data_IF_088024068233
#
_entry.id   IF_088024068233
#
_cell.length_a   1.000
_cell.length_b   1.000
_cell.length_c   1.000
_cell.angle_alpha   90.00
_cell.angle_beta   90.00
_cell.angle_gamma   90.00
#
_symmetry.space_group_name_H-M   'P 1'
#
loop_
_entity.id
_entity.type
_entity.pdbx_description
1 polymer ?
#
# COMPACT_ATOMS: atom_id res chain seq x y z
N UNK A 1 10.57 -12.74 2.17
CA UNK A 1 10.84 -13.99 1.78
C UNK A 1 10.59 -14.25 0.20
N UNK A 2 11.47 -14.17 -0.46
CA UNK A 2 10.91 -14.30 -2.07
C UNK A 2 9.96 -15.72 -2.73
N UNK A 3 8.98 -15.30 -3.41
CA UNK A 3 8.14 -15.87 -3.48
C UNK A 3 8.15 -17.13 -3.28
N UNK A 4 7.50 -17.09 -1.45
CA UNK A 4 7.73 -18.25 -0.64
C UNK A 4 6.61 -19.38 -0.78
N UNK A 5 5.61 -18.92 -1.08
CA UNK A 5 4.60 -19.84 -1.58
C UNK A 5 4.51 -20.45 -3.08
N UNK A 6 5.57 -20.88 -3.40
CA UNK A 6 5.91 -21.62 -4.54
C UNK A 6 6.93 -22.68 -4.00
N UNK A 7 7.64 -22.85 -3.07
CA UNK A 7 8.53 -23.44 -2.32
C UNK A 7 7.88 -25.45 -2.39
N UNK A 8 6.38 -25.60 -2.07
CA UNK A 8 6.18 -26.80 -2.30
C UNK A 8 5.49 -26.87 -3.77
N UNK A 9 5.45 -27.96 -4.52
CA UNK A 9 5.20 -28.45 -5.47
C UNK A 9 4.73 -30.06 -5.72
N UNK A 10 3.66 -29.90 -6.25
CA UNK A 10 2.63 -31.31 -6.64
C UNK A 10 3.36 -32.49 -6.97
N UNK A 11 3.42 -33.50 -6.07
CA UNK A 11 4.67 -34.47 -6.94
C UNK A 11 4.25 -35.31 -8.57
N UNK A 12 5.09 -35.70 -9.20
CA UNK A 12 5.34 -35.53 -10.54
C UNK A 12 5.44 -34.41 -11.18
N UNK A 13 5.08 -33.61 -11.03
CA UNK A 13 5.40 -32.30 -11.95
C UNK A 13 4.42 -32.51 -12.97
N UNK A 14 2.42 -32.59 -12.84
CA UNK A 14 2.27 -32.81 -13.33
C UNK A 14 1.92 -31.61 -14.93
N UNK A 15 1.76 -32.11 -16.39
CA UNK A 15 1.60 -30.83 -17.18
C UNK A 15 0.20 -30.17 -16.89
N UNK A 16 0.45 -28.56 -17.27
CA UNK A 16 -0.70 -27.69 -17.15
C UNK A 16 -1.81 -27.65 -17.95
N UNK A 17 -2.89 -27.76 -18.37
CA UNK A 17 -3.53 -27.42 -18.55
C UNK A 17 -3.87 -26.83 -20.08
N UNK A 18 -4.40 -27.48 -21.06
CA UNK A 18 -4.13 -26.27 -22.32
C UNK A 18 -5.04 -24.91 -22.48
N UNK A 19 -5.14 -24.07 -21.38
CA UNK A 19 -5.61 -22.91 -21.69
C UNK A 19 -5.18 -22.23 -22.99
N UNK A 20 -4.52 -21.95 -23.08
CA UNK A 20 -3.95 -21.49 -24.13
C UNK A 20 -3.23 -22.08 -25.47
N UNK A 21 -4.15 -22.29 -26.38
CA UNK A 21 -3.88 -22.94 -27.69
C UNK A 21 -2.92 -22.48 -28.76
N UNK A 22 -1.85 -20.92 -28.40
CA UNK A 22 -1.54 -20.25 -29.39
C UNK A 22 0.04 -20.10 -28.77
N UNK A 23 0.04 -20.95 -27.18
CA UNK A 23 1.55 -21.17 -26.28
C UNK A 23 1.57 -22.56 -26.61
N UNK A 24 3.12 -23.09 -26.43
CA UNK A 24 4.14 -24.04 -26.38
C UNK A 24 3.98 -24.23 -24.35
N UNK A 25 4.26 -22.97 -23.98
CA UNK A 25 3.95 -23.40 -22.48
C UNK A 25 2.74 -22.99 -21.77
N UNK A 26 2.29 -23.43 -20.69
CA UNK A 26 1.02 -23.53 -20.31
C UNK A 26 1.33 -22.54 -18.87
N UNK A 27 0.39 -22.07 -17.87
CA UNK A 27 -0.25 -21.43 -16.92
C UNK A 27 0.24 -23.00 -16.02
N UNK A 28 1.17 -23.21 -15.01
CA UNK A 28 1.36 -23.88 -14.33
C UNK A 28 1.38 -23.42 -12.18
N UNK A 29 0.49 -22.62 -12.54
CA UNK A 29 0.66 -21.71 -11.07
C UNK A 29 -0.20 -23.13 -9.76
N UNK A 30 -1.12 -23.61 -10.18
CA UNK A 30 -1.91 -24.51 -9.81
C UNK A 30 -1.14 -25.48 -8.77
N UNK A 31 0.16 -25.80 -9.32
CA UNK A 31 0.91 -26.67 -9.29
C UNK A 31 1.81 -26.87 -8.14
N UNK A 32 2.55 -25.22 -7.90
CA UNK A 32 3.29 -24.63 -7.29
C UNK A 32 2.81 -23.69 -6.24
N UNK A 33 2.00 -22.71 -6.93
CA UNK A 33 1.52 -21.56 -6.06
C UNK A 33 0.73 -22.00 -4.86
N UNK A 34 1.26 -22.40 -3.32
CA UNK A 34 0.63 -23.47 -2.21
C UNK A 34 0.05 -24.58 -2.35
N UNK A 35 1.82 -25.13 -3.09
CA UNK A 35 1.65 -26.07 -2.98
C UNK A 35 1.53 -27.18 -1.57
N UNK A 36 1.26 -28.55 -1.85
CA UNK A 36 0.95 -29.65 -0.95
C UNK A 36 1.48 -29.60 0.97
N UNK A 37 2.57 -29.04 1.07
CA UNK A 37 3.89 -29.34 2.02
C UNK A 37 4.33 -27.71 2.13
N UNK A 38 3.34 -26.45 1.82
CA UNK A 38 3.39 -25.23 1.89
C UNK A 38 3.70 -24.87 3.66
N UNK A 39 2.63 -25.14 4.01
CA UNK A 39 2.68 -24.75 5.62
C UNK A 39 3.29 -25.68 6.64
N UNK A 40 3.61 -27.24 6.39
CA UNK A 40 4.62 -27.69 6.80
C UNK A 40 6.26 -26.91 6.87
N UNK A 41 6.32 -26.29 5.61
CA UNK A 41 7.25 -25.65 5.57
C UNK A 41 7.38 -24.49 6.23
N UNK A 42 6.44 -23.70 5.75
CA UNK A 42 6.54 -22.36 6.69
C UNK A 42 5.96 -22.62 8.00
N UNK A 43 5.31 -23.17 8.85
CA UNK A 43 5.66 -24.04 10.03
C UNK A 43 6.88 -24.09 10.67
N UNK A 44 7.99 -24.97 9.54
CA UNK A 44 9.58 -25.20 9.88
C UNK A 44 10.17 -24.14 10.45
N UNK A 45 9.96 -23.06 8.79
CA UNK A 45 10.47 -21.47 9.28
C UNK A 45 9.86 -20.73 10.31
N UNK A 46 8.99 -20.91 10.67
CA UNK A 46 8.23 -20.21 12.01
C UNK A 46 8.50 -20.09 13.03
N UNK A 47 9.41 -21.77 13.76
CA UNK A 47 9.75 -21.51 15.02
C UNK A 47 11.16 -20.91 14.94
N UNK A 48 11.76 -21.12 13.75
CA UNK A 48 12.59 -20.19 13.70
C UNK A 48 12.72 -18.76 13.90
N UNK A 49 12.05 -18.45 13.43
CA UNK A 49 11.85 -17.47 13.12
C UNK A 49 11.03 -16.55 14.94
N UNK A 50 10.47 -17.34 15.77
CA UNK A 50 9.86 -17.20 17.20
C UNK A 50 11.20 -17.55 17.79
N UNK A 51 12.14 -17.99 17.81
CA UNK A 51 13.41 -18.17 18.60
C UNK A 51 14.17 -16.93 18.21
N UNK A 52 14.20 -15.99 17.40
CA UNK A 52 14.73 -14.84 16.93
C UNK A 52 13.68 -14.04 17.36
N UNK A 53 12.75 -14.06 17.96
CA UNK A 53 11.84 -12.66 17.64
C UNK A 53 11.67 -12.01 16.17
N UNK A 54 12.03 -12.83 15.10
CA UNK A 54 12.34 -11.91 13.62
C UNK A 54 11.04 -11.81 12.78
N UNK A 55 11.23 -10.75 12.79
CA UNK A 55 10.20 -9.83 11.45
C UNK A 55 10.31 -11.18 10.39
N UNK A 56 9.18 -11.40 10.13
CA UNK A 56 8.53 -12.04 8.37
C UNK A 56 7.64 -11.38 7.65
N UNK A 57 7.86 -11.48 6.46
CA UNK A 57 6.98 -11.05 5.19
C UNK A 57 7.20 -12.01 4.01
N UNK A 58 6.19 -12.74 4.00
CA UNK A 58 5.88 -13.39 2.55
C UNK A 58 5.64 -12.69 1.20
N UNK A 59 6.28 -13.09 0.18
CA UNK A 59 5.78 -12.36 -1.07
C UNK A 59 5.46 -13.66 -1.53
N UNK A 60 3.75 -13.77 -1.92
CA UNK A 60 2.83 -14.05 -2.46
C UNK A 60 1.93 -14.23 -3.61
N UNK A 61 2.91 -13.89 -4.48
CA UNK A 61 1.86 -13.83 -5.52
C UNK A 61 1.25 -15.46 -6.12
N UNK A 62 0.19 -15.16 -7.68
CA UNK A 62 -0.84 -15.91 -8.26
C UNK A 62 -1.41 -17.12 -6.97
N UNK A 63 -1.67 -16.36 -5.64
CA UNK A 63 -2.40 -17.05 -4.68
C UNK A 63 -4.11 -15.58 -4.50
N UNK A 64 -5.23 -16.55 -4.74
CA UNK A 64 -6.47 -15.26 -4.55
C UNK A 64 -7.45 -15.82 -3.57
N UNK A 65 -7.01 -16.97 -2.99
CA UNK A 65 -8.37 -17.26 -1.77
C UNK A 65 -7.58 -16.66 -0.78
N UNK A 66 -8.19 -15.92 0.30
CA UNK A 66 -7.96 -14.96 1.38
C UNK A 66 -7.78 -16.43 2.63
N UNK A 67 -8.08 -17.61 2.57
CA UNK A 67 -8.50 -18.64 3.59
C UNK A 67 -6.61 -19.15 3.85
N UNK A 68 -6.66 -19.37 2.22
CA UNK A 68 -4.95 -19.79 2.23
C UNK A 68 -4.29 -19.10 2.74
N UNK A 69 -4.30 -17.91 1.84
CA UNK A 69 -3.35 -16.64 3.01
C UNK A 69 -3.74 -16.49 4.15
N UNK A 70 -4.57 -16.55 5.36
CA UNK A 70 -4.69 -16.98 6.43
C UNK A 70 -3.78 -17.95 6.69
N UNK A 71 -4.15 -19.20 6.32
CA UNK A 71 -3.05 -20.05 6.90
C UNK A 71 -1.85 -19.85 7.15
N UNK A 72 -1.37 -18.72 6.25
CA UNK A 72 0.52 -18.63 6.19
C UNK A 72 0.25 -17.12 7.41
N UNK A 73 -1.02 -16.65 7.84
CA UNK A 73 -0.47 -15.54 8.24
C UNK A 73 -1.11 -15.26 9.76
N UNK A 74 -2.51 -15.77 10.15
CA UNK A 74 -2.99 -15.61 11.07
C UNK A 74 -2.30 -15.15 12.36
N UNK A 75 -2.87 -14.99 13.75
CA UNK A 75 -1.95 -14.73 14.88
C UNK A 75 -1.40 -15.81 15.29
N UNK A 76 -2.25 -17.11 15.32
CA UNK A 76 -2.03 -18.14 15.94
C UNK A 76 -1.32 -19.78 15.31
N UNK A 77 -1.23 -19.48 14.31
CA UNK A 77 -0.67 -20.20 12.84
C UNK A 77 1.04 -20.38 13.59
N UNK A 78 1.60 -19.11 13.92
CA UNK A 78 2.83 -19.38 13.91
C UNK A 78 4.29 -19.67 12.88
N UNK A 79 3.42 -19.22 11.22
CA UNK A 79 3.90 -18.97 10.16
C UNK A 79 4.95 -17.88 9.64
N UNK A 80 4.14 -16.49 9.45
CA UNK A 80 4.36 -15.22 9.10
C UNK A 80 4.03 -15.13 9.61
N UNK A 81 4.69 -13.33 9.82
CA UNK A 81 3.54 -12.20 10.15
C UNK A 81 2.86 -11.58 9.11
N UNK A 82 3.15 -11.45 8.09
CA UNK A 82 2.26 -10.89 6.78
C UNK A 82 2.77 -11.64 6.04
N UNK A 83 1.73 -11.10 4.51
CA UNK A 83 2.43 -10.86 3.04
C UNK A 83 2.00 -9.94 2.33
N UNK A 84 2.97 -9.95 1.08
CA UNK A 84 2.60 -9.19 -0.05
C UNK A 84 1.69 -9.79 -0.74
N UNK A 85 0.49 -9.16 -1.10
CA UNK A 85 -0.54 -9.45 -1.83
C UNK A 85 -0.05 -8.76 -3.10
N UNK A 86 -0.63 -9.40 -4.44
CA UNK A 86 -0.38 -8.66 -6.21
C UNK A 86 -1.84 -8.40 -6.51
N UNK A 87 -2.45 -8.23 -5.86
CA UNK A 87 -3.86 -7.62 -6.43
C UNK A 87 -4.04 -6.41 -7.16
N UNK A 88 -3.24 -5.39 -6.14
CA UNK A 88 -3.44 -4.01 -6.79
C UNK A 88 -2.27 -3.58 -7.90
N UNK A 89 -1.45 -4.96 -7.33
CA UNK A 89 0.01 -4.62 -9.25
C UNK A 89 -0.39 -5.59 -10.32
N UNK A 90 -1.51 -6.00 -9.96
CA UNK A 90 -2.50 -6.91 -10.97
C UNK A 90 -3.12 -5.99 -11.71
N UNK A 91 -3.66 -5.25 -11.33
CA UNK A 91 -4.97 -4.70 -11.90
C UNK A 91 -5.32 -4.18 -13.21
N UNK A 92 -4.12 -3.98 -13.77
CA UNK A 92 -3.69 -3.15 -15.07
C UNK A 92 -3.41 -4.14 -16.00
N UNK A 93 -3.12 -5.75 -15.77
CA UNK A 93 -2.30 -6.55 -16.46
C UNK A 93 -3.20 -7.14 -17.16
N UNK A 94 -3.21 -7.54 -18.58
CA UNK A 94 -4.22 -8.10 -19.32
C UNK A 94 -4.03 -9.56 -20.00
N UNK A 95 -4.66 -9.51 -19.99
CA UNK A 95 -5.10 -11.53 -20.76
C UNK A 95 -3.75 -12.24 -21.51
N UNK A 96 -2.64 -11.45 -22.33
CA UNK A 96 -1.74 -12.02 -22.78
C UNK A 96 -0.75 -11.76 -21.71
N UNK A 97 -0.71 -11.46 -20.62
CA UNK A 97 0.41 -11.28 -19.41
C UNK A 97 0.64 -10.24 -18.86
N UNK A 98 1.58 -9.52 -17.85
CA UNK A 98 2.28 -7.73 -17.62
C UNK A 98 2.48 -7.27 -18.51
N UNK A 99 3.12 -7.31 -19.84
CA UNK A 99 3.55 -6.56 -20.64
C UNK A 99 2.38 -6.49 -21.84
N UNK A 100 0.82 -6.74 -21.14
CA UNK A 100 -0.34 -6.70 -22.28
C UNK A 100 -1.56 -5.52 -21.16
N UNK A 101 -2.27 -4.66 -21.91
CA UNK A 101 -2.89 -3.59 -21.17
C UNK A 101 -4.29 -4.27 -20.53
N UNK A 102 -4.79 -4.18 -19.21
CA UNK A 102 -6.10 -3.71 -19.09
C UNK A 102 -7.00 -2.69 -17.93
N UNK A 103 -8.29 -2.43 -19.07
CA UNK A 103 -8.51 -1.06 -18.63
C UNK A 103 -8.88 -1.92 -16.52
N UNK A 104 -8.79 -0.87 -15.95
CA UNK A 104 -9.22 -1.26 -14.07
C UNK A 104 -10.35 -0.10 -14.15
N UNK A 105 -10.96 -0.41 -12.85
CA UNK A 105 -12.08 0.60 -12.51
C UNK A 105 -11.82 0.79 -10.99
N UNK A 106 -11.99 1.89 -10.36
CA UNK A 106 -11.90 2.31 -9.34
C UNK A 106 -12.96 1.17 -8.20
N UNK A 107 -13.92 0.47 -8.80
CA UNK A 107 -14.98 0.11 -7.70
C UNK A 107 -13.66 -1.10 -7.61
N UNK A 108 -12.73 -1.89 -8.06
CA UNK A 108 -12.15 -3.24 -8.18
C UNK A 108 -10.38 -2.31 -7.49
N UNK A 109 -10.65 -1.45 -7.29
CA UNK A 109 -9.48 -0.97 -6.42
C UNK A 109 -10.18 -1.14 -4.88
N UNK A 110 -11.10 -0.20 -5.03
CA UNK A 110 -12.14 -0.19 -3.30
C UNK A 110 -12.50 -1.74 -3.40
N UNK A 111 -12.91 -2.41 -4.23
CA UNK A 111 -13.15 -3.82 -3.85
C UNK A 111 -11.86 -5.17 -3.00
N UNK A 112 -10.42 -4.57 -3.70
CA UNK A 112 -9.41 -4.92 -2.94
C UNK A 112 -8.90 -4.61 -1.94
N UNK A 113 -8.77 -3.20 -1.88
CA UNK A 113 -8.75 -2.75 -0.32
C UNK A 113 -9.35 -2.96 0.77
N UNK A 114 -10.79 -2.87 0.53
CA UNK A 114 -11.47 -3.07 1.06
C UNK A 114 -11.47 -5.17 1.74
N UNK A 115 -11.47 -5.60 0.48
CA UNK A 115 -11.58 -7.22 0.89
C UNK A 115 -10.03 -7.29 2.04
N UNK A 116 -8.96 -6.84 1.97
CA UNK A 116 -7.85 -6.62 2.27
C UNK A 116 -7.58 -6.77 3.84
N UNK A 117 -8.53 -4.80 3.80
CA UNK A 117 -8.01 -4.46 5.47
C UNK A 117 -9.70 -5.40 6.42
N UNK A 118 -10.68 -5.42 5.98
CA UNK A 118 -11.96 -5.95 6.85
C UNK A 118 -11.41 -7.43 6.57
N UNK A 119 -10.68 -7.99 6.26
CA UNK A 119 -10.65 -9.41 6.27
C UNK A 119 -9.39 -10.27 7.00
N UNK A 120 -8.33 -9.30 6.90
CA UNK A 120 -7.00 -9.22 8.24
C UNK A 120 -7.80 -9.21 9.88
N UNK A 121 -8.68 -7.72 9.75
CA UNK A 121 -8.60 -7.00 10.67
C UNK A 121 -9.90 -8.14 11.49
N UNK A 122 -10.84 -8.74 10.90
CA UNK A 122 -12.01 -9.74 11.00
C UNK A 122 -11.16 -11.24 11.59
N UNK A 123 -9.95 -11.31 11.08
CA UNK A 123 -9.46 -12.94 11.34
C UNK A 123 -8.10 -12.86 11.84
N UNK A 124 -7.28 -11.75 13.04
CA UNK A 124 -5.95 -11.82 13.85
C UNK A 124 -4.87 -11.93 12.71
N UNK A 125 -5.05 -11.17 11.58
CA UNK A 125 -4.12 -11.09 10.79
C UNK A 125 -3.59 -9.71 9.97
N UNK A 126 -2.52 -9.52 9.57
CA UNK A 126 -1.66 -8.32 9.18
C UNK A 126 -1.42 -7.83 7.66
N UNK A 127 -1.59 -6.88 7.35
CA UNK A 127 -1.41 -6.37 6.04
C UNK A 127 0.07 -5.96 5.78
N UNK A 128 0.20 -6.04 4.01
CA UNK A 128 1.64 -5.29 4.54
C UNK A 128 1.36 -4.39 3.24
N UNK A 129 1.53 -3.28 3.55
CA UNK A 129 1.13 -1.86 2.94
C UNK A 129 2.10 -1.52 1.74
N UNK A 130 2.05 -1.85 0.48
CA UNK A 130 2.79 -1.12 -0.60
C UNK A 130 2.32 -0.75 -1.93
N UNK A 131 2.98 -0.35 -2.62
CA UNK A 131 2.64 0.35 -3.86
C UNK A 131 3.53 0.50 -4.96
N UNK A 132 4.92 0.87 -4.56
CA UNK A 132 6.12 0.30 -5.38
C UNK A 132 7.34 -0.77 -4.61
N UNK A 133 7.69 -1.67 -5.15
CA UNK A 133 9.20 -2.52 -4.62
C UNK A 133 10.12 -2.44 -6.36
N UNK A 134 11.25 -3.19 -5.62
CA UNK A 134 12.03 -3.17 -6.90
C UNK A 134 11.24 -4.09 -8.37
N UNK A 135 10.34 -4.64 -8.29
CA UNK A 135 9.72 -5.13 -9.40
C UNK A 135 8.58 -4.94 -10.26
N UNK A 136 8.17 -3.52 -8.84
CA UNK A 136 7.17 -2.87 -9.56
C UNK A 136 7.46 -1.22 -10.21
N UNK A 137 6.54 -0.91 -11.63
CA UNK A 137 7.15 0.52 -11.65
C UNK A 137 6.48 1.50 -11.23
N UNK A 138 6.88 3.29 -11.01
CA UNK A 138 6.74 3.99 -10.21
C UNK A 138 5.14 4.64 -9.97
N UNK A 139 4.40 4.45 -8.98
CA UNK A 139 3.28 4.23 -9.00
C UNK A 139 2.83 5.76 -9.27
N UNK A 140 3.15 6.84 -9.04
CA UNK A 140 3.44 8.04 -9.66
C UNK A 140 3.32 7.84 -11.61
N UNK A 141 3.99 6.97 -12.37
CA UNK A 141 3.56 7.47 -13.36
C UNK A 141 2.81 5.98 -14.11
N UNK A 142 2.48 4.60 -13.18
CA UNK A 142 1.67 4.04 -13.60
C UNK A 142 0.20 3.85 -13.01
N UNK A 143 0.00 4.71 -11.48
CA UNK A 143 -1.18 5.02 -11.20
C UNK A 143 -1.40 6.33 -11.50
N UNK A 144 -0.78 7.27 -11.02
CA UNK A 144 -0.47 8.99 -11.31
C UNK A 144 -0.84 9.44 -12.22
N UNK A 145 -0.06 10.35 -12.29
CA UNK A 145 0.38 10.87 -13.40
C UNK A 145 1.93 11.81 -12.85
N UNK A 146 2.99 11.50 -14.27
CA UNK A 146 4.09 11.93 -14.28
C UNK A 146 4.50 13.57 -14.42
N UNK A 147 3.42 13.84 -15.26
CA UNK A 147 3.56 15.12 -15.84
C UNK A 147 3.87 16.22 -14.07
N UNK A 148 4.79 17.24 -15.09
CA UNK A 148 6.02 18.24 -14.17
C UNK A 148 4.39 18.96 -12.46
N UNK A 149 3.47 19.54 -13.98
CA UNK A 149 2.37 19.99 -12.83
C UNK A 149 2.02 19.17 -11.61
N UNK A 150 1.69 17.86 -12.13
CA UNK A 150 0.85 16.89 -11.37
C UNK A 150 1.44 15.89 -10.49
N UNK A 151 2.87 15.61 -11.06
CA UNK A 151 3.63 14.22 -10.37
C UNK A 151 3.70 14.83 -8.37
N UNK A 152 3.67 15.46 -7.91
CA UNK A 152 3.93 16.03 -6.47
C UNK A 152 2.84 15.94 -5.97
N UNK A 153 1.44 16.46 -6.70
CA UNK A 153 0.06 16.43 -5.95
C UNK A 153 -0.23 14.66 -6.09
N UNK A 154 0.09 14.25 -6.99
CA UNK A 154 -0.13 12.63 -7.07
C UNK A 154 0.64 11.63 -5.93
N UNK A 155 1.93 12.01 -6.17
CA UNK A 155 2.73 11.56 -4.60
C UNK A 155 2.79 11.41 -3.41
N UNK A 156 2.16 13.08 -2.96
CA UNK A 156 1.24 13.29 -2.16
C UNK A 156 0.07 12.18 -1.49
N UNK A 157 -1.00 12.24 -2.57
CA UNK A 157 -1.82 11.78 -2.67
C UNK A 157 -1.30 9.83 -2.43
N UNK A 158 -0.49 9.42 -2.69
CA UNK A 158 -0.62 8.33 -2.78
C UNK A 158 -0.04 7.75 -1.26
N UNK A 159 1.23 8.48 -1.05
CA UNK A 159 1.70 8.66 0.58
C UNK A 159 0.62 8.90 1.60
N UNK A 160 -0.89 9.29 0.96
CA UNK A 160 -1.91 9.75 2.11
C UNK A 160 -2.75 7.95 2.14
N UNK A 161 -3.17 7.85 1.08
CA UNK A 161 -3.54 6.91 0.33
C UNK A 161 -2.91 5.46 1.33
N UNK A 162 -1.78 5.00 1.24
CA UNK A 162 -1.35 4.04 1.21
C UNK A 162 -0.90 4.21 3.07
N UNK A 163 -0.39 5.38 4.10
CA UNK A 163 0.04 6.20 5.25
C UNK A 163 -0.67 5.83 6.16
N UNK A 164 -1.99 5.65 6.07
CA UNK A 164 -3.25 5.49 6.67
C UNK A 164 -4.14 4.74 6.76
N UNK A 165 -3.64 3.46 6.25
CA UNK A 165 -4.55 2.37 6.21
C UNK A 165 -3.84 1.01 7.49
N UNK A 166 -4.42 0.26 8.04
CA UNK A 166 -4.18 -0.35 8.86
C UNK A 166 -2.79 -1.31 7.98
N UNK A 167 -2.00 -2.04 9.20
CA UNK A 167 -0.97 -2.71 8.53
C UNK A 167 0.72 -2.34 9.04
N UNK A 168 1.49 -2.73 8.13
CA UNK A 168 3.11 -2.44 8.14
C UNK A 168 2.96 -1.65 6.71
N UNK A 169 3.82 -0.34 7.04
CA UNK A 169 3.72 0.15 5.58
C UNK A 169 5.43 -0.20 5.41
N UNK A 170 5.45 -0.62 3.80
CA UNK A 170 6.31 -0.36 3.25
C UNK A 170 6.58 0.71 2.16
N UNK A 171 7.62 1.22 2.02
CA UNK A 171 8.35 2.71 0.83
C UNK A 171 9.39 2.30 0.46
N UNK A 172 9.56 2.36 -0.94
CA UNK A 172 10.88 1.71 -1.51
C UNK A 172 11.62 3.19 -1.97
N UNK A 173 12.81 2.93 -2.35
CA UNK A 173 13.84 3.74 -2.65
C UNK A 173 13.29 4.83 -3.81
N UNK A 174 13.41 6.17 -3.60
CA UNK A 174 12.80 7.31 -4.38
C UNK A 174 11.10 6.84 -4.56
N UNK A 175 10.46 6.54 -3.98
CA UNK A 175 9.03 7.17 -3.99
C UNK A 175 8.95 7.74 -2.77
N UNK A 176 9.29 8.20 -1.90
CA UNK A 176 9.92 9.09 -1.09
C UNK A 176 9.84 10.54 -1.94
N UNK A 177 10.95 10.68 -2.75
CA UNK A 177 10.97 11.64 -3.68
C UNK A 177 10.18 11.54 -4.81
N UNK A 178 9.22 11.02 -5.07
CA UNK A 178 8.38 11.13 -6.02
C UNK A 178 8.75 10.73 -7.67
N UNK A 179 9.64 9.61 -7.58
CA UNK A 179 10.36 9.65 -8.53
C UNK A 179 9.01 8.83 -9.70
N UNK A 180 9.66 8.42 -11.23
CA UNK A 180 8.77 8.62 -12.12
C UNK A 180 9.03 7.28 -13.04
N UNK A 181 9.02 6.79 -13.73
CA UNK A 181 9.68 6.07 -14.78
C UNK A 181 10.51 5.81 -15.57
N UNK A 182 11.71 5.44 -16.54
CA UNK A 182 12.06 6.06 -17.18
C UNK A 182 11.45 6.56 -18.58
N UNK A 183 12.04 7.63 -19.16
CA UNK A 183 11.29 8.18 -19.96
C UNK A 183 10.83 7.69 -21.28
N UNK A 184 9.42 7.55 -22.05
CA UNK A 184 9.17 7.29 -23.14
C UNK A 184 9.77 7.08 -24.24
N UNK A 185 11.20 7.84 -24.26
CA UNK A 185 11.75 8.13 -25.66
C UNK A 185 13.27 7.03 -25.14
N UNK A 186 13.27 6.19 -24.24
CA UNK A 186 14.16 5.20 -23.42
C UNK A 186 14.02 4.13 -24.34
N UNK A 187 14.87 3.29 -25.82
CA UNK A 187 14.52 2.34 -26.13
C UNK A 187 14.98 0.82 -25.26
N UNK A 188 13.73 -0.21 -25.59
CA UNK A 188 13.96 -1.48 -24.63
C UNK A 188 15.47 -1.67 -24.38
N UNK A 189 16.02 -1.57 -25.97
CA UNK A 189 17.47 -1.53 -25.66
C UNK A 189 18.38 -1.12 -24.44
N UNK A 190 18.24 -0.29 -24.21
CA UNK A 190 18.75 -0.10 -23.06
C UNK A 190 18.57 -0.35 -21.53
N UNK A 191 17.55 -0.69 -21.77
CA UNK A 191 17.11 -1.70 -20.37
C UNK A 191 17.78 -2.76 -19.90
N UNK A 192 17.95 -3.61 -18.66
CA UNK A 192 18.57 -4.61 -18.12
C UNK A 192 17.77 -6.06 -18.08
N UNK A 193 16.76 -5.58 -17.36
CA UNK A 193 15.76 -6.70 -16.72
C UNK A 193 15.21 -7.83 -18.04
N UNK A 194 15.51 -8.85 -17.41
CA UNK A 194 15.55 -10.10 -18.52
C UNK A 194 13.76 -10.59 -19.21
N UNK A 195 13.06 -10.61 -17.59
CA UNK A 195 11.96 -10.32 -18.08
C UNK A 195 11.07 -9.31 -19.10
N UNK A 196 11.92 -8.12 -18.77
CA UNK A 196 11.75 -6.78 -20.11
C UNK A 196 11.81 -7.61 -21.28
N UNK A 197 13.46 -7.64 -21.36
CA UNK A 197 14.24 -8.09 -22.62
C UNK A 197 13.44 -9.74 -23.23
N UNK A 198 13.48 -10.39 -22.46
CA UNK A 198 12.62 -11.63 -23.13
C UNK A 198 11.14 -11.23 -23.58
N UNK A 199 10.40 -11.00 -22.86
CA UNK A 199 9.36 -10.68 -23.58
C UNK A 199 8.85 -9.68 -24.57
N UNK A 200 9.83 -8.34 -24.89
CA UNK A 200 10.38 -7.77 -26.12
C UNK A 200 10.71 -9.01 -26.94
N UNK A 201 11.80 -9.74 -27.20
CA UNK A 201 12.37 -10.22 -28.12
C UNK A 201 11.39 -11.54 -29.04
N UNK A 202 10.55 -12.28 -27.60
CA UNK A 202 9.41 -13.14 -27.82
C UNK A 202 8.20 -12.34 -28.81
N UNK A 203 7.84 -11.06 -28.70
CA UNK A 203 7.12 -10.62 -29.18
C UNK A 203 7.50 -9.96 -30.96
N UNK A 204 9.14 -9.35 -30.74
CA UNK A 204 9.35 -9.84 -32.19
C UNK A 204 9.33 -10.71 -32.95
N UNK A 205 9.35 -12.22 -32.17
CA UNK A 205 9.46 -13.47 -33.26
C UNK A 205 8.43 -13.82 -33.17
N UNK A 206 7.60 -13.70 -32.39
CA UNK A 206 5.90 -14.34 -32.92
C UNK A 206 5.24 -13.36 -33.02
N UNK A 207 5.46 -12.15 -33.51
CA UNK A 207 4.25 -10.97 -34.48
C UNK A 207 5.45 -9.93 -34.91
N UNK A 208 6.25 -10.90 -36.14
CA UNK A 208 7.27 -9.86 -36.42
C UNK A 208 6.53 -8.67 -37.69
N UNK A 209 4.98 -8.78 -37.75
CA UNK A 209 4.57 -8.18 -38.47
C UNK A 209 3.52 -7.21 -37.86
N UNK A 210 3.21 -7.47 -36.96
CA UNK A 210 2.14 -6.52 -36.22
C UNK A 210 2.61 -5.84 -35.15
N UNK A 211 2.93 -4.37 -36.26
CA UNK A 211 3.08 -3.44 -36.15
C UNK A 211 2.22 -2.84 -34.58
N UNK A 212 1.42 -2.99 -34.46
CA UNK A 212 0.34 -2.09 -33.54
C UNK A 212 0.29 -3.34 -31.66
N UNK A 213 0.87 -4.57 -32.02
CA UNK A 213 1.06 -5.55 -31.17
C UNK A 213 2.59 -4.68 -30.38
N UNK A 214 3.36 -4.48 -31.39
CA UNK A 214 4.66 -4.11 -30.87
C UNK A 214 4.66 -2.88 -30.45
N UNK A 215 3.99 -2.21 -30.80
CA UNK A 215 3.53 -0.95 -30.14
C UNK A 215 3.07 -0.77 -29.00
N UNK A 216 1.71 -1.59 -28.64
CA UNK A 216 1.17 -1.86 -27.47
C UNK A 216 2.71 -2.51 -26.29
N UNK A 217 2.82 -3.62 -26.62
CA UNK A 217 3.96 -4.18 -25.68
C UNK A 217 5.05 -3.45 -25.63
N UNK A 218 5.78 -2.31 -26.23
CA UNK A 218 6.78 -1.43 -26.06
C UNK A 218 5.93 -0.04 -24.84
N UNK A 219 4.84 0.18 -25.18
CA UNK A 219 3.86 0.86 -24.04
C UNK A 219 3.73 0.39 -22.72
N UNK A 220 3.84 -1.00 -22.92
CA UNK A 220 3.54 -1.91 -21.71
C UNK A 220 4.63 -2.12 -21.07
N UNK A 221 5.65 -2.35 -21.87
CA UNK A 221 6.99 -2.26 -21.02
C UNK A 221 7.65 -0.97 -20.14
N UNK A 222 7.35 0.31 -21.16
CA UNK A 222 7.65 1.82 -20.38
C UNK A 222 6.58 1.49 -19.44
N UNK A 223 5.31 1.06 -19.04
CA UNK A 223 4.20 1.30 -17.88
C UNK A 223 4.70 0.55 -16.93
N UNK A 224 5.29 -0.81 -17.30
CA UNK A 224 4.88 -1.67 -16.40
C UNK A 224 6.95 -2.34 -15.55
N UNK A 225 7.57 -2.13 -16.51
CA UNK A 225 8.53 -2.81 -16.70
C UNK A 225 9.56 -2.57 -15.00
N UNK A 226 9.96 -3.98 -14.91
CA UNK A 226 10.94 -3.61 -13.29
C UNK A 226 11.91 -2.66 -12.79
N UNK A 227 12.32 -2.46 -13.91
CA UNK A 227 13.86 -1.70 -14.26
C UNK A 227 13.26 -0.20 -14.22
N UNK A 228 11.67 0.54 -14.29
CA UNK A 228 11.68 1.73 -13.49
C UNK A 228 11.73 1.93 -11.96
N UNK A 229 11.97 0.87 -11.29
CA UNK A 229 12.43 0.59 -10.04
C UNK A 229 13.94 0.93 -9.83
N UNK A 230 14.30 0.46 -10.92
CA UNK A 230 16.16 -0.36 -10.81
C UNK A 230 16.87 1.03 -10.86
N UNK A 231 16.63 2.04 -11.66
CA UNK A 231 17.72 3.11 -12.28
C UNK A 231 18.17 3.60 -10.70
N UNK A 232 19.26 3.66 -10.66
CA UNK A 232 20.12 4.76 -9.78
C UNK A 232 19.63 5.38 -9.11
N UNK A 233 19.79 5.73 -7.38
CA UNK A 233 19.14 6.72 -6.71
C UNK A 233 19.53 7.89 -6.90
N UNK A 234 18.62 8.84 -6.68
CA UNK A 234 18.73 10.18 -7.64
C UNK A 234 19.50 11.24 -5.76
N UNK A 235 20.45 11.24 -5.33
CA UNK A 235 20.43 12.30 -4.68
C UNK A 235 20.84 13.95 -4.82
N UNK A 236 21.43 13.85 -6.04
CA UNK A 236 21.94 15.44 -6.56
C UNK A 236 21.58 15.63 -7.89
N UNK A 237 22.10 16.87 -8.61
CA UNK A 237 22.06 17.06 -9.98
C UNK A 237 23.05 16.74 -10.85
N UNK A 238 24.90 16.24 -9.98
CA UNK A 238 25.93 15.91 -10.43
C UNK A 238 25.77 14.71 -11.61
N UNK A 239 27.06 14.29 -12.11
CA UNK A 239 26.89 13.13 -13.38
C UNK A 239 26.21 11.97 -12.43
N UNK A 240 25.74 11.01 -13.16
CA UNK A 240 25.07 9.86 -12.51
C UNK A 240 24.03 9.95 -11.35
N UNK A 241 23.57 11.32 -11.05
CA UNK A 241 22.75 11.77 -10.23
C UNK A 241 23.46 11.53 -8.62
N UNK A 242 24.30 11.79 -8.60
CA UNK A 242 25.43 11.40 -7.75
C UNK A 242 25.21 10.44 -6.87
N UNK A 243 24.71 8.85 -7.77
CA UNK A 243 24.82 7.53 -7.22
C UNK A 243 26.67 6.79 -7.59
N UNK A 244 26.95 7.79 -8.44
CA UNK A 244 28.65 7.35 -8.52
C UNK A 244 29.34 8.56 -9.25
N UNK A 245 30.84 8.28 -9.11
CA UNK A 245 31.96 9.20 -9.61
C UNK A 245 32.01 8.01 -11.01
N UNK A 246 31.34 6.85 -10.98
CA UNK A 246 31.91 6.03 -12.66
C UNK A 246 30.38 5.95 -13.11
N UNK A 247 30.37 4.73 -14.35
CA UNK A 247 29.50 4.61 -15.04
C UNK A 247 28.74 3.27 -14.37
N UNK A 248 27.00 3.78 -14.31
CA UNK A 248 26.23 2.79 -13.08
C UNK A 248 26.67 1.90 -14.02
N UNK A 249 26.10 0.37 -13.70
CA UNK A 249 25.54 -0.67 -14.04
C UNK A 249 24.10 -0.20 -14.83
N UNK A 250 23.56 0.55 -14.24
CA UNK A 250 22.12 0.72 -15.16
C UNK A 250 22.07 2.31 -15.22
N UNK A 251 21.77 3.36 -16.53
CA UNK A 251 21.53 4.34 -16.54
C UNK A 251 20.99 4.81 -15.76
N UNK A 252 20.89 6.11 -14.91
CA UNK A 252 20.30 6.94 -14.40
C UNK A 252 19.14 7.84 -14.93
N UNK A 253 17.84 7.65 -14.32
CA UNK A 253 16.48 8.49 -15.39
C UNK A 253 16.90 10.25 -15.16
N UNK A 254 17.05 10.45 -16.18
CA UNK A 254 16.87 11.85 -17.13
C UNK A 254 16.29 13.09 -15.46
N UNK A 255 14.83 12.41 -15.39
CA UNK A 255 14.38 13.46 -14.23
C UNK A 255 15.33 13.58 -12.56
N UNK A 256 16.31 12.82 -12.55
CA UNK A 256 17.20 13.57 -11.83
C UNK A 256 17.56 14.62 -11.47
N UNK A 257 17.81 15.69 -12.65
CA UNK A 257 18.05 17.24 -12.66
C UNK A 257 16.55 17.71 -11.98
N UNK A 258 15.52 17.43 -11.51
CA UNK A 258 14.88 18.07 -11.24
C UNK A 258 13.67 17.31 -10.06
N UNK A 259 14.58 15.67 -9.68
CA UNK A 259 13.97 14.84 -8.72
C UNK A 259 14.97 14.63 -8.24
N UNK A 260 15.44 14.92 -7.05
CA UNK A 260 16.62 14.57 -6.32
C UNK A 260 16.68 14.59 -4.83
N UNK A 261 17.88 14.20 -4.09
CA UNK A 261 17.19 14.10 -2.41
C UNK A 261 17.98 15.46 -1.89
N UNK A 262 18.99 16.10 -2.85
CA UNK A 262 19.13 17.31 -2.51
C UNK A 262 18.73 18.27 -2.40
N UNK A 263 17.36 18.44 -3.70
CA UNK A 263 16.26 19.42 -3.85
C UNK A 263 15.34 19.19 -2.79
N UNK A 264 14.84 18.06 -2.63
CA UNK A 264 13.67 17.92 -1.45
C UNK A 264 14.00 17.45 -0.14
N UNK A 265 14.91 17.09 0.23
CA UNK A 265 15.34 17.43 2.16
C UNK A 265 15.61 18.50 2.50
N UNK A 266 15.12 18.48 3.40
CA UNK A 266 14.48 20.48 4.19
C UNK A 266 13.51 21.27 3.22
N UNK A 267 13.49 20.83 2.20
CA UNK A 267 12.45 21.45 1.16
C UNK A 267 10.85 21.61 1.52
N UNK A 268 10.30 22.51 2.71
CA UNK A 268 9.35 22.25 3.28
C UNK A 268 8.11 21.33 2.87
N UNK A 269 8.19 21.92 1.82
CA UNK A 269 7.03 21.64 0.70
C UNK A 269 7.08 20.51 -0.85
N UNK A 270 8.15 19.77 0.04
CA UNK A 270 8.58 18.98 -1.39
C UNK A 270 7.69 17.18 -1.07
N UNK A 271 7.73 16.56 -1.97
CA UNK A 271 7.75 14.66 -1.60
C UNK A 271 7.80 14.57 -0.34
N UNK A 272 9.52 14.63 -0.06
CA UNK A 272 10.36 14.34 0.61
C UNK A 272 9.65 14.85 2.11
N UNK A 273 9.42 15.92 2.56
CA UNK A 273 8.98 16.53 3.74
C UNK A 273 7.36 15.79 4.11
N UNK A 274 6.54 15.81 2.73
CA UNK A 274 4.92 15.14 2.71
C UNK A 274 5.08 13.79 3.49
N UNK A 275 6.11 12.94 2.98
CA UNK A 275 6.35 12.00 3.40
C UNK A 275 6.86 11.57 5.22
N UNK A 276 7.85 12.17 5.48
CA UNK A 276 7.98 12.38 6.73
C UNK A 276 7.18 13.00 7.59
N UNK A 277 6.03 14.11 6.88
CA UNK A 277 5.09 14.46 8.24
C UNK A 277 4.09 13.48 8.27
N UNK A 278 3.74 12.50 6.82
CA UNK A 278 2.79 11.43 7.16
C UNK A 278 3.28 10.30 8.18
N UNK A 279 4.71 9.99 7.66
CA UNK A 279 4.83 8.98 8.65
C UNK A 279 5.35 9.17 10.14
N UNK A 280 5.25 10.88 10.49
CA UNK A 280 4.81 11.07 11.68
C UNK A 280 3.57 11.28 12.51
N UNK A 281 2.66 11.73 11.07
CA UNK A 281 1.35 11.45 11.77
C UNK A 281 0.74 9.99 11.94
N UNK A 282 1.52 9.35 11.39
CA UNK A 282 0.84 7.72 11.70
C UNK A 282 1.71 6.91 12.95
N UNK A 283 2.77 7.24 13.18
CA UNK A 283 3.47 7.21 14.84
C UNK A 283 2.98 7.72 15.68
N UNK A 284 2.12 8.89 15.59
CA UNK A 284 1.61 9.95 17.05
C UNK A 284 0.13 9.36 17.24
N UNK A 285 -0.78 8.89 16.20
CA UNK A 285 -1.29 8.74 16.36
C UNK A 285 -2.11 7.23 16.25
N UNK A 286 -1.97 6.17 17.70
CA UNK A 286 -2.50 5.13 16.97
C UNK A 286 -3.80 4.08 16.33
N UNK A 287 -4.68 5.37 16.01
CA UNK A 287 -5.76 5.13 15.47
C UNK A 287 -5.31 4.83 13.83
N UNK A 288 -4.13 5.15 13.37
CA UNK A 288 -3.69 4.65 11.76
C UNK A 288 -2.81 2.97 11.99
N UNK A 289 -2.69 2.97 13.35
CA UNK A 289 -1.89 1.55 13.75
C UNK A 289 -2.87 0.55 13.54
N UNK A 290 -3.55 0.59 14.91
CA UNK A 290 -4.89 -0.57 15.09
C UNK A 290 -5.93 -0.40 15.09
N UNK A 291 -6.43 0.82 14.50
CA UNK A 291 -7.97 1.46 14.23
C UNK A 291 -8.95 0.42 13.30
N UNK A 292 -9.89 0.53 13.24
CA UNK A 292 -10.97 -0.58 12.33
C UNK A 292 -10.63 0.34 10.62
N UNK A 293 -11.29 -0.61 9.91
CA UNK A 293 -11.33 -0.37 8.19
C UNK A 293 -12.71 -0.42 7.95
N UNK A 294 -13.44 1.25 7.36
CA UNK A 294 -14.93 0.66 7.19
C UNK A 294 -14.53 1.84 5.93
N UNK A 295 -14.86 0.90 4.44
CA UNK A 295 -14.80 1.77 3.21
C UNK A 295 -16.42 3.01 3.00
N UNK A 296 -16.12 4.19 2.89
CA UNK A 296 -16.71 4.92 2.63
C UNK A 296 -17.10 5.39 1.02
N UNK A 297 -18.39 5.33 0.18
CA UNK A 297 -18.48 5.91 -0.60
C UNK A 297 -18.17 4.38 -1.55
N UNK A 298 -18.53 3.49 -1.59
CA UNK A 298 -18.05 2.17 -2.16
C UNK A 298 -18.51 2.59 -3.89
N UNK A 299 -19.21 2.83 -4.32
CA UNK A 299 -19.77 3.13 -5.56
C UNK A 299 -19.24 4.30 -6.24
N UNK A 300 -18.92 5.05 -5.59
CA UNK A 300 -18.20 6.57 -6.56
C UNK A 300 -17.15 6.18 -7.08
N UNK A 301 -16.99 6.64 -8.28
CA UNK A 301 -16.14 5.79 -9.59
C UNK A 301 -14.38 6.75 -9.31
N UNK A 302 -14.07 8.36 -8.87
CA UNK A 302 -13.82 8.98 -8.59
C UNK A 302 -12.90 9.22 -7.75
N UNK A 303 -13.36 8.90 -6.42
CA UNK A 303 -13.29 9.26 -4.83
C UNK A 303 -13.02 7.80 -4.00
N UNK A 304 -11.91 7.66 -3.37
CA UNK A 304 -11.03 6.65 -2.52
C UNK A 304 -11.51 7.48 -0.95
N UNK A 305 -12.68 6.87 -0.31
CA UNK A 305 -12.69 7.15 1.03
C UNK A 305 -12.82 6.19 2.23
N UNK A 306 -12.73 6.20 3.25
CA UNK A 306 -12.61 5.65 4.41
C UNK A 306 -12.26 5.79 5.82
N UNK A 307 -13.37 5.42 6.27
CA UNK A 307 -13.06 5.61 8.35
C UNK A 307 -12.18 4.64 8.99
N UNK A 308 -11.24 5.28 9.68
CA UNK A 308 -10.53 4.19 10.96
C UNK A 308 -11.28 4.82 12.46
N UNK A 309 -11.41 4.31 12.87
CA UNK A 309 -11.94 4.47 14.36
C UNK A 309 -11.34 3.22 15.16
N UNK A 310 -10.90 4.06 16.36
CA UNK A 310 -9.92 3.63 17.96
C UNK A 310 -10.56 4.18 19.08
N UNK A 311 -10.54 3.15 19.96
CA UNK A 311 -11.14 4.28 21.25
C UNK A 311 -11.81 5.17 21.43
N UNK A 312 -13.37 5.00 20.54
CA UNK A 312 -14.15 5.89 20.69
C UNK A 312 -13.67 7.43 19.52
N UNK A 313 -12.58 7.48 19.04
CA UNK A 313 -12.40 8.44 18.37
C UNK A 313 -12.40 7.79 16.77
N UNK A 314 -12.65 8.98 15.77
CA UNK A 314 -13.05 8.27 14.27
C UNK A 314 -12.16 9.46 13.56
N UNK A 315 -11.54 8.95 12.44
CA UNK A 315 -10.80 10.08 11.10
C UNK A 315 -11.22 9.10 9.66
N UNK A 316 -11.68 10.44 8.96
CA UNK A 316 -11.69 9.98 7.88
C UNK A 316 -10.83 10.70 6.84
N UNK A 317 -10.44 9.63 5.93
CA UNK A 317 -9.36 9.84 4.85
C UNK A 317 -10.26 9.72 3.39
N UNK A 318 -9.62 11.06 3.14
CA UNK A 318 -10.39 11.29 1.61
C UNK A 318 -9.40 11.27 0.97
N UNK A 319 -9.12 10.94 -0.88
CA UNK A 319 -8.01 10.78 -1.81
C UNK A 319 -8.72 10.98 -2.82
N UNK A 320 -9.11 12.15 -3.17
CA UNK A 320 -9.08 12.16 -5.20
C UNK A 320 -8.28 11.63 -5.88
N UNK A 321 -8.81 10.43 -7.03
CA UNK A 321 -8.15 9.93 -7.76
C UNK A 321 -8.22 10.58 -9.23
N UNK A 322 -8.58 11.60 -9.43
CA UNK A 322 -9.01 11.93 -10.43
C UNK A 322 -8.27 13.36 -10.95
N UNK A 323 -8.30 13.48 -12.25
CA UNK A 323 -7.60 14.84 -12.66
C UNK A 323 -8.49 16.10 -12.33
N UNK A 324 -9.40 16.22 -12.67
CA UNK A 324 -10.63 16.98 -12.41
C UNK A 324 -11.32 17.29 -10.75
N UNK A 325 -11.38 18.56 -10.20
CA UNK A 325 -11.99 18.93 -9.42
C UNK A 325 -13.45 18.18 -8.93
N UNK A 326 -13.29 16.59 -8.11
CA UNK A 326 -14.56 16.49 -7.79
C UNK A 326 -15.43 16.92 -6.65
N UNK A 327 -16.47 16.81 -6.78
CA UNK A 327 -17.61 18.05 -5.71
C UNK A 327 -17.81 16.63 -5.10
N UNK A 328 -17.04 16.01 -4.10
CA UNK A 328 -17.88 14.78 -3.16
C UNK A 328 -18.39 15.61 -2.14
N UNK A 329 -19.89 14.91 -1.61
CA UNK A 329 -20.13 15.22 -0.20
C UNK A 329 -20.80 13.73 0.72
N UNK A 330 -19.94 14.73 2.07
CA UNK A 330 -19.86 13.08 2.89
C UNK A 330 -21.53 12.79 2.85
N UNK A 331 -21.22 11.54 2.89
CA UNK A 331 -22.71 10.40 3.23
C UNK A 331 -23.13 10.19 4.03
N UNK A 332 -24.48 10.35 3.77
CA UNK A 332 -25.16 10.29 5.53
C UNK A 332 -24.83 8.92 6.48
N UNK A 333 -24.45 10.04 7.72
CA UNK A 333 -24.15 8.86 8.42
C UNK A 333 -23.25 8.67 9.33
N UNK A 334 -22.17 9.67 8.40
CA UNK A 334 -20.48 9.69 8.70
C UNK A 334 -19.97 10.70 9.64
N UNK A 335 -20.52 10.64 10.81
CA UNK A 335 -20.31 12.00 11.76
C UNK A 335 -19.55 12.50 11.67
N UNK A 336 -19.06 13.43 11.68
CA UNK A 336 -17.72 14.51 11.96
C UNK A 336 -17.86 14.98 12.71
N UNK A 337 -17.45 14.81 14.38
CA UNK A 337 -17.39 15.26 15.64
C UNK A 337 -16.94 16.69 15.96
N UNK A 338 -15.89 15.90 15.16
CA UNK A 338 -14.65 17.83 15.06
C UNK A 338 -14.05 18.27 13.69
N UNK A 339 -14.00 19.34 13.32
CA UNK A 339 -13.31 19.85 12.19
C UNK A 339 -12.13 20.01 11.94
N UNK A 340 -11.13 19.08 12.49
CA UNK A 340 -9.43 19.16 13.04
C UNK A 340 -8.65 18.15 11.39
N UNK A 341 -8.45 19.04 10.64
CA UNK A 341 -7.92 18.77 9.09
C UNK A 341 -6.66 18.44 9.98
N UNK A 342 -6.35 16.87 9.82
CA UNK A 342 -5.00 16.50 10.13
C UNK A 342 -3.83 16.49 9.25
N UNK A 343 -4.18 16.40 8.24
CA UNK A 343 -3.06 16.12 6.88
C UNK A 343 -3.93 16.60 6.14
N UNK A 344 -3.19 17.10 4.52
CA UNK A 344 -3.48 17.79 3.15
C UNK A 344 -2.35 17.76 2.72
N UNK A 345 -2.46 16.98 0.97
CA UNK A 345 -1.96 17.40 0.01
C UNK A 345 -1.60 18.74 -0.61
N UNK A 346 -2.75 19.61 -0.42
CA UNK A 346 -3.02 21.10 -1.41
C UNK A 346 -2.62 22.20 0.13
N UNK A 347 -2.20 23.17 -0.16
CA UNK A 347 -1.75 24.79 0.08
C UNK A 347 -3.10 24.76 0.55
N UNK A 348 -2.82 26.50 1.58
CA UNK A 348 -4.32 27.06 1.98
C UNK A 348 -4.32 28.20 0.65
N UNK A 349 -5.31 27.42 -0.25
CA UNK A 349 -5.38 27.96 -1.66
C UNK A 349 -6.96 28.22 -1.93
N UNK A 350 -7.25 27.20 -1.43
CA UNK A 350 -9.16 27.35 -0.82
C UNK A 350 -9.58 27.80 0.02
N UNK A 351 -10.25 29.13 -0.25
CA UNK A 351 -11.15 29.75 1.43
C UNK A 351 -11.92 28.00 1.41
N UNK A 352 -12.18 27.92 3.15
CA UNK A 352 -13.42 27.09 3.78
C UNK A 352 -14.72 28.39 3.47
N UNK A 353 -15.23 27.59 2.83
CA UNK A 353 -16.47 28.44 1.74
C UNK A 353 -17.21 28.92 3.23
N UNK A 354 -17.01 30.47 2.88
CA UNK A 354 -17.55 31.93 3.55
C UNK A 354 -19.04 31.75 3.18
N UNK A 355 -19.89 31.01 4.42
CA UNK A 355 -21.00 30.48 4.85
C UNK A 355 -22.47 31.92 4.13
N UNK A 356 -23.24 31.46 3.15
CA UNK A 356 -23.76 32.75 2.66
C UNK A 356 -25.34 31.43 2.28
N UNK A 357 -25.83 31.20 3.23
CA UNK A 357 -27.14 30.51 3.40
C UNK A 357 -28.21 31.49 2.12
N UNK A 358 -28.49 30.84 1.30
CA UNK A 358 -29.82 31.25 0.06
C UNK A 358 -30.75 30.19 0.30
N UNK A 359 -32.16 29.88 1.46
CA UNK A 359 -32.98 29.01 0.95
C UNK A 359 -33.66 29.28 -0.65
N UNK A 360 -33.79 27.76 -1.14
CA UNK A 360 -35.17 27.64 -1.78
C UNK A 360 -35.41 26.45 -1.68
N UNK A 361 -36.51 26.02 -2.07
CA UNK A 361 -36.88 24.94 -1.77
C UNK A 361 -36.77 23.77 -2.95
N UNK A 362 -36.65 22.57 -2.08
CA UNK A 362 -37.08 21.08 -2.97
C UNK A 362 -37.15 21.50 -4.34
N UNK A 363 -36.83 19.93 -5.41
CA UNK A 363 -37.17 19.55 -6.08
C UNK A 363 -36.24 18.44 -6.03
N UNK A 364 -37.17 16.70 -6.25
CA UNK A 364 -36.95 16.09 -7.09
C UNK A 364 -36.49 15.90 -8.46
N UNK A 365 -36.14 14.65 -9.15
CA UNK A 365 -35.72 14.84 -10.59
C UNK A 365 -34.32 15.31 -10.12
N UNK A 366 -32.51 14.47 -10.25
CA UNK A 366 -31.90 14.19 -10.21
C UNK A 366 -31.18 13.07 -11.12
N UNK A 367 -31.66 12.50 -12.32
CA UNK A 367 -31.71 11.61 -13.16
C UNK A 367 -30.06 11.76 -13.40
N UNK A 368 -29.03 11.37 -12.42
CA UNK A 368 -27.70 11.52 -13.22
C UNK A 368 -27.60 11.05 -14.44
N UNK A 369 -27.08 11.81 -15.39
CA UNK A 369 -27.04 11.22 -16.66
C UNK A 369 -25.31 10.32 -16.49
N UNK A 370 -25.36 9.00 -16.54
CA UNK A 370 -24.62 8.12 -16.91
C UNK A 370 -23.45 8.60 -18.15
N UNK A 371 -22.29 9.40 -17.35
CA UNK A 371 -21.22 9.11 -18.36
C UNK A 371 -20.56 8.07 -19.11
N UNK A 372 -20.69 7.79 -20.33
CA UNK A 372 -19.91 6.54 -20.45
C UNK A 372 -18.86 6.21 -19.81
N UNK A 373 -18.63 4.87 -18.93
CA UNK A 373 -17.71 4.72 -18.08
C UNK A 373 -16.33 5.13 -18.50
N UNK A 374 -16.12 5.88 -17.34
CA UNK A 374 -14.77 7.21 -17.56
C UNK A 374 -13.92 6.48 -17.43
N UNK A 375 -12.63 6.48 -18.58
CA UNK A 375 -11.31 6.43 -18.94
C UNK A 375 -10.33 6.56 -17.78
N UNK A 376 -9.43 5.49 -17.09
CA UNK A 376 -9.00 6.05 -16.13
C UNK A 376 -7.91 6.18 -16.32
N UNK A 377 -7.44 6.39 -17.87
CA UNK A 377 -6.32 7.14 -18.66
C UNK A 377 -6.16 8.71 -18.71
N UNK A 378 -7.47 9.02 -17.97
CA UNK A 378 -7.55 10.41 -18.44
C UNK A 378 -7.21 11.61 -17.18
N UNK A 379 -6.18 10.93 -16.48
CA UNK A 379 -5.63 11.19 -14.94
C UNK A 379 -4.55 11.72 -14.99
N UNK A 380 -4.30 13.25 -14.82
CA UNK A 380 -4.14 13.95 -13.89
C UNK A 380 -4.26 15.36 -14.00
N UNK A 381 -5.02 16.05 -12.94
CA UNK A 381 -4.44 17.38 -13.18
C UNK A 381 -5.30 18.51 -12.20
N UNK A 382 -4.53 18.66 -11.16
CA UNK A 382 -5.19 18.73 -9.15
C UNK A 382 -5.41 20.21 -9.35
N UNK A 383 -6.86 20.08 -9.10
CA UNK A 383 -7.35 21.58 -8.62
C UNK A 383 -8.04 21.51 -7.30
N UNK A 384 -8.27 22.11 -5.96
CA UNK A 384 -8.59 21.90 -4.67
C UNK A 384 -9.89 21.33 -4.52
N UNK A 385 -10.36 20.45 -3.91
CA UNK A 385 -11.75 19.35 -3.47
C UNK A 385 -12.34 20.80 -2.85
N UNK A 386 -13.70 20.53 -3.15
CA UNK A 386 -14.79 22.01 -2.28
C UNK A 386 -16.00 20.48 -1.69
N UNK A 387 -15.60 20.70 -0.44
CA UNK A 387 -16.89 20.21 0.46
C UNK A 387 -18.02 21.00 1.11
N UNK A 388 -19.15 20.81 0.73
CA UNK A 388 -20.30 21.11 1.82
C UNK A 388 -20.70 20.70 2.52
N UNK A 389 -20.58 21.33 4.21
CA UNK A 389 -21.20 20.83 5.26
C UNK A 389 -22.70 21.91 5.65
N UNK A 390 -23.70 20.67 5.21
CA UNK A 390 -25.24 21.03 5.57
C UNK A 390 -26.07 20.11 6.49
N UNK A 391 -26.40 20.27 7.06
CA UNK A 391 -27.62 19.39 7.92
C UNK A 391 -26.83 18.64 8.87
N UNK A 392 -26.06 19.34 10.21
CA UNK A 392 -25.52 18.70 11.51
C UNK A 392 -26.88 18.62 12.61
N UNK A 393 -27.76 17.31 12.78
CA UNK A 393 -28.36 16.71 13.16
C UNK A 393 -27.91 16.57 15.07
N UNK A 394 -27.57 17.44 15.77
CA UNK A 394 -27.04 17.22 16.92
C UNK A 394 -28.11 17.12 17.71
N UNK A 395 -27.71 15.41 17.88
CA UNK A 395 -28.49 14.74 18.54
C UNK A 395 -27.91 13.92 19.84
N UNK A 396 -28.17 15.30 20.85
CA UNK A 396 -28.35 15.01 22.33
C UNK A 396 -28.40 14.01 23.05
N UNK A 397 -27.81 12.92 23.23
CA UNK A 397 -28.09 11.86 24.00
C UNK A 397 -27.97 11.82 25.39
N UNK A 398 -29.62 12.06 26.14
CA UNK A 398 -29.13 12.07 27.34
C UNK A 398 -28.86 10.79 28.38
N UNK A 399 -28.06 10.80 29.20
CA UNK A 399 -28.66 9.28 30.06
C UNK A 399 -29.61 9.18 30.76
N UNK A 400 -30.63 7.91 30.25
CA UNK A 400 -31.54 7.74 30.40
C UNK A 400 -31.19 6.70 32.61
N UNK A 401 -31.40 7.23 33.33
CA UNK A 401 -31.60 6.73 34.62
C UNK A 401 -33.13 6.14 34.34
N UNK A 402 -33.67 5.14 34.79
CA UNK A 402 -34.60 4.12 35.81
C UNK A 402 -34.49 2.49 35.59
N UNK A 403 -34.43 2.34 36.90
CA UNK A 403 -34.73 0.72 36.82
C UNK A 403 -36.55 0.31 36.23
N UNK A 404 -36.57 -0.82 36.96
CA UNK A 404 -36.75 -1.26 38.06
C UNK A 404 -36.49 -2.54 38.31
N UNK A 405 -36.69 -3.62 39.53
CA UNK A 405 -37.43 -4.52 40.27
C UNK A 405 -35.86 -6.13 40.17
N UNK A 406 -35.51 -6.39 41.48
CA UNK A 406 -35.48 -7.66 41.92
C UNK A 406 -36.67 -8.86 41.89
N UNK A 407 -37.31 -9.94 41.94
CA UNK A 407 -36.21 -10.89 42.88
C UNK A 407 -36.41 -12.36 41.95
N UNK A 408 -36.17 -13.60 42.48
CA UNK A 408 -34.76 -14.43 42.81
C UNK A 408 -35.27 -15.75 41.95
N UNK A 409 -33.83 -16.58 42.45
CA UNK A 409 -33.70 -17.75 42.44
C UNK A 409 -32.50 -18.44 43.32
N UNK A 410 -33.37 -19.46 43.47
CA UNK A 410 -32.59 -20.57 44.84
C UNK A 410 -31.36 -21.03 43.40
N UNK A 411 -29.84 -20.88 44.07
CA UNK A 411 -29.53 -22.19 45.25
C UNK A 411 -29.10 -23.71 44.93
N UNK A 412 -28.09 -24.11 45.11
CA UNK A 412 -28.09 -25.54 44.76
C UNK A 412 -26.31 -25.79 45.39
N UNK A 413 -25.61 -26.21 46.54
CA UNK A 413 -24.52 -26.10 47.21
C UNK A 413 -23.30 -27.14 46.52
N UNK A 414 -22.39 -27.66 47.38
CA UNK A 414 -20.82 -28.10 47.00
C UNK A 414 -19.85 -27.44 46.62
N UNK A 415 -19.28 -27.16 47.70
CA UNK A 415 -18.35 -28.37 48.16
C UNK A 415 -16.82 -28.57 47.86
N UNK A 416 -15.60 -28.95 47.91
CA UNK A 416 -14.51 -27.41 48.24
C UNK A 416 -13.24 -28.05 47.46
N UNK A 417 -12.34 -28.22 48.01
CA UNK A 417 -11.27 -27.88 49.00
C UNK A 417 -9.78 -27.36 48.89
N UNK A 418 -8.87 -26.72 49.90
CA UNK A 418 -7.46 -26.86 49.48
C UNK A 418 -6.70 -25.47 48.26
N UNK A 419 -6.45 -24.65 49.24
CA UNK A 419 -4.97 -24.91 49.68
C UNK A 419 -3.10 -25.16 48.54
N UNK A 420 -1.71 -25.04 48.70
CA UNK A 420 -1.16 -24.19 49.34
C UNK A 420 -0.11 -23.52 47.93
N UNK A 421 0.03 -21.88 48.36
CA UNK A 421 0.77 -21.36 48.97
C UNK A 421 2.63 -20.99 48.33
N UNK A 422 3.66 -20.76 49.64
CA UNK A 422 5.08 -20.13 48.62
C UNK A 422 5.60 -19.45 47.64
N UNK A 423 5.76 -18.57 48.06
CA UNK A 423 7.05 -17.62 47.63
C UNK A 423 8.34 -18.37 47.48
N UNK A 424 9.22 -17.13 46.52
CA UNK A 424 10.57 -17.48 46.23
C UNK A 424 11.23 -16.06 45.78
N UNK A 425 12.48 -15.47 46.73
CA UNK A 425 13.51 -14.40 45.80
C UNK A 425 14.91 -14.80 45.83
N UNK A 426 16.04 -14.44 45.53
CA UNK A 426 17.23 -13.91 45.31
C UNK A 426 17.65 -14.45 43.71
N UNK A 427 18.62 -13.79 43.43
CA UNK A 427 19.36 -12.80 43.55
C UNK A 427 21.03 -12.63 43.88
N UNK A 428 21.94 -11.60 42.75
CA UNK A 428 23.06 -11.78 42.93
C UNK A 428 23.92 -11.49 41.77
N UNK A 429 24.99 -10.60 41.33
CA UNK A 429 26.04 -10.63 40.88
C UNK A 429 26.49 -11.72 40.04
N UNK A 430 28.12 -11.09 39.53
CA UNK A 430 28.54 -9.87 38.67
C UNK A 430 29.33 -10.30 37.98
N UNK A 431 30.84 -9.62 37.48
CA UNK A 431 31.92 -9.92 36.56
C UNK A 431 31.41 -9.61 34.95
N UNK A 432 32.33 -9.27 34.25
CA UNK A 432 33.15 -8.47 34.18
C UNK A 432 34.80 -8.69 33.59
N UNK A 433 34.53 -8.52 32.10
CA UNK A 433 35.95 -8.71 31.77
C UNK A 433 36.23 -7.27 30.22
N UNK A 434 37.02 -6.28 30.88
CA UNK A 434 37.35 -5.32 29.86
C UNK A 434 38.66 -6.02 28.57
N UNK A 435 38.67 -5.71 27.25
CA UNK A 435 39.67 -5.43 26.73
C UNK A 435 39.91 -3.98 25.83
N UNK A 436 41.08 -3.34 25.90
CA UNK A 436 41.30 -2.38 25.10
C UNK A 436 43.08 -2.64 25.36
N UNK A 437 43.87 -2.23 24.13
CA UNK A 437 43.60 -1.46 22.58
C UNK A 437 44.74 -1.60 21.72
N UNK A 438 44.56 -0.78 20.59
CA UNK A 438 44.75 0.33 20.41
C UNK A 438 44.10 0.85 18.76
N UNK A 439 44.46 2.05 18.47
CA UNK A 439 44.54 2.73 17.38
C UNK A 439 43.99 2.01 15.72
N UNK A 440 42.94 2.83 15.42
CA UNK A 440 42.60 2.54 13.62
C UNK A 440 41.87 3.18 13.41
N UNK A 441 41.68 4.74 13.09
CA UNK A 441 40.64 5.78 12.93
C UNK A 441 39.34 6.20 12.75
N UNK A 442 39.25 6.84 14.14
CA UNK A 442 37.91 7.20 14.34
C UNK A 442 37.00 8.56 13.09
N UNK A 443 35.80 7.90 12.80
CA UNK A 443 34.80 8.64 12.70
C UNK A 443 33.52 8.41 13.17
N UNK A 444 32.58 9.60 14.16
CA UNK A 444 32.07 9.55 14.79
C UNK A 444 30.29 9.09 14.34
N UNK A 445 30.20 7.96 14.08
CA UNK A 445 28.91 7.17 13.79
C UNK A 445 27.66 7.66 14.47
N UNK A 446 27.72 8.34 15.73
CA UNK A 446 26.70 8.83 16.94
C UNK A 446 25.71 9.60 16.93
N UNK A 447 25.49 10.22 15.55
CA UNK A 447 24.76 11.52 15.21
C UNK A 447 23.57 11.80 14.06
N UNK A 448 22.56 10.45 14.12
CA UNK A 448 21.84 9.82 12.85
C UNK A 448 20.71 9.43 13.61
N UNK A 449 20.29 10.24 15.18
CA UNK A 449 18.85 9.50 15.60
C UNK A 449 17.98 10.58 16.14
N UNK A 450 17.89 11.68 15.91
CA UNK A 450 17.41 12.99 16.62
C UNK A 450 16.75 13.08 15.04
N UNK A 451 15.73 12.66 14.27
CA UNK A 451 15.06 12.98 13.39
C UNK A 451 13.80 12.21 13.09
N UNK A 452 12.98 11.61 13.78
CA UNK A 452 12.26 10.75 13.72
C UNK A 452 10.91 11.13 14.45
#
# INVERSE_FOLDING_TARGET
MDVINFISKVPGLPDAAITRKDQAYQWGSKYFACGPRLHEHLLAMGKILKEYNAFSVGEMPCVQDPKEILNAVAFDRGELNMIFHFEIVELDIGDRGKFSPRQWQMSRLKEVINNWQTFMINNDGWNALYLENHDQSRSVSRWGSDAPEFRVICAKMFATFLTLQSGTLFVYQGQELGMVNIPKTRPVSEYKDLETLNAWNETLEKYPDDKEWQRITNEEIWRKSRDNARTPMQWDTTPHAGFSTTTPWQKENESYTTINASSQVNAKDSVFSYWASILRLRKSHEIFIYGDFELVDAEHEDVFAYKRSFEGKGVLIVANFRKEVVKWIVPKGVLLVKEKVLTKNYENGAESPKYQATRSSVREDAHQKLHPTANVNDCWAAKPLKYNVSDLDVARVAPNADGPAEEPLESSDEEDDDEESASGEVGGDDEGSMYVDEEGAASDVSKVTEAF
#
